data_IF_061611470540
#
_entry.id   IF_061611470540
#
_cell.length_a   1.000
_cell.length_b   1.000
_cell.length_c   1.000
_cell.angle_alpha   90.00
_cell.angle_beta   90.00
_cell.angle_gamma   90.00
#
_symmetry.space_group_name_H-M   'P 1'
#
loop_
_entity.id
_entity.type
_entity.pdbx_description
1 polymer ?
#
# COMPACT_ATOMS: atom_id res chain seq x y z
N UNK A 1 -30.29 16.03 28.44
CA UNK A 1 -30.49 14.46 28.19
C UNK A 1 -30.32 13.98 26.35
N UNK A 2 -30.57 15.05 25.50
CA UNK A 2 -30.67 14.83 24.22
C UNK A 2 -29.08 14.65 23.72
N UNK A 3 -28.44 16.04 24.20
CA UNK A 3 -26.79 15.89 23.89
C UNK A 3 -25.94 14.82 23.75
N UNK A 4 -26.19 14.46 25.38
CA UNK A 4 -25.34 12.80 25.67
C UNK A 4 -25.68 11.66 24.47
N UNK A 5 -26.54 11.67 24.01
CA UNK A 5 -27.02 10.61 23.12
C UNK A 5 -26.28 10.83 21.90
N UNK A 6 -26.29 12.16 21.15
CA UNK A 6 -25.79 12.25 19.79
C UNK A 6 -24.47 12.19 20.12
N UNK A 7 -23.63 13.01 21.23
CA UNK A 7 -22.06 12.38 21.40
C UNK A 7 -21.65 11.09 21.67
N UNK A 8 -22.64 10.27 22.14
CA UNK A 8 -22.36 8.62 21.67
C UNK A 8 -22.57 8.26 21.23
N UNK A 9 -23.64 8.52 19.71
CA UNK A 9 -23.47 8.33 18.62
C UNK A 9 -22.72 8.32 17.82
N UNK A 10 -22.14 9.66 17.80
CA UNK A 10 -20.83 10.00 16.66
C UNK A 10 -19.60 9.71 17.06
N UNK A 11 -20.03 8.74 18.76
CA UNK A 11 -18.25 8.21 19.10
C UNK A 11 -18.43 7.11 18.59
N UNK A 12 -19.55 6.18 18.35
CA UNK A 12 -19.40 5.20 17.77
C UNK A 12 -19.86 5.07 16.19
N UNK A 13 -19.99 6.07 16.10
CA UNK A 13 -20.11 6.17 14.32
C UNK A 13 -18.49 6.40 14.03
N UNK A 14 -17.76 6.92 14.71
CA UNK A 14 -16.13 7.10 14.45
C UNK A 14 -15.45 5.89 14.53
N UNK A 15 -15.62 5.18 15.75
CA UNK A 15 -15.12 3.89 16.04
C UNK A 15 -15.34 2.87 14.71
N UNK A 16 -16.56 3.01 14.46
CA UNK A 16 -16.96 2.27 13.07
C UNK A 16 -16.39 2.14 12.00
N UNK A 17 -15.68 3.62 11.50
CA UNK A 17 -15.04 4.20 10.26
C UNK A 17 -13.75 3.05 10.13
N UNK A 18 -13.05 3.16 11.26
CA UNK A 18 -11.80 2.19 11.13
C UNK A 18 -11.84 0.86 10.90
N UNK A 19 -13.02 -0.01 10.12
CA UNK A 19 -13.17 -0.77 9.18
C UNK A 19 -11.81 -1.02 8.39
N UNK A 20 -10.53 -0.98 8.87
CA UNK A 20 -9.77 -1.26 7.93
C UNK A 20 -10.08 -2.84 7.41
N UNK A 21 -10.39 -2.92 5.99
CA UNK A 21 -10.55 -3.79 4.99
C UNK A 21 -9.43 -4.52 5.13
N UNK A 22 -9.21 -6.47 5.12
CA UNK A 22 -8.26 -6.39 5.03
C UNK A 22 -6.99 -6.68 4.02
N UNK A 23 -6.19 -5.89 4.19
CA UNK A 23 -5.20 -5.57 3.05
C UNK A 23 -4.80 -6.64 2.77
N UNK A 24 -4.55 -7.04 1.42
CA UNK A 24 -3.34 -8.39 1.31
C UNK A 24 -2.38 -7.72 1.33
N UNK A 25 -0.91 -8.01 1.56
CA UNK A 25 0.28 -7.84 1.55
C UNK A 25 0.82 -7.34 0.37
N UNK A 26 0.28 -7.52 -0.90
CA UNK A 26 0.31 -7.04 -2.08
C UNK A 26 -0.14 -5.60 -1.80
N UNK A 27 -1.21 -5.34 -1.34
CA UNK A 27 -1.95 -4.16 -1.56
C UNK A 27 -1.33 -3.07 -0.50
N UNK A 28 -0.83 -3.45 0.78
CA UNK A 28 0.48 -2.84 1.59
C UNK A 28 1.67 -1.90 0.83
N UNK A 29 1.83 -3.22 0.37
CA UNK A 29 3.44 -2.71 -1.00
C UNK A 29 2.92 -1.96 -1.46
N UNK A 30 1.31 -1.78 -2.43
CA UNK A 30 0.84 -0.66 -3.25
C UNK A 30 1.25 0.47 -3.16
N UNK A 31 0.69 0.71 -1.67
CA UNK A 31 -0.12 1.39 -0.37
C UNK A 31 1.45 2.36 -0.43
N UNK A 32 1.94 1.57 0.13
CA UNK A 32 3.43 2.05 0.42
C UNK A 32 4.66 2.82 -0.55
N UNK A 33 4.07 2.13 -1.94
CA UNK A 33 4.79 2.58 -3.36
C UNK A 33 3.88 3.46 -3.77
N UNK A 34 2.83 3.77 -3.36
CA UNK A 34 1.56 5.43 -3.53
C UNK A 34 2.06 6.20 -3.10
N UNK A 35 2.81 6.13 -1.80
CA UNK A 35 3.05 6.80 -0.73
C UNK A 35 4.48 7.61 -1.59
N UNK A 36 5.68 6.71 -1.35
CA UNK A 36 6.52 7.10 -1.70
C UNK A 36 6.90 7.93 -3.33
N UNK A 37 5.97 7.44 -4.07
CA UNK A 37 5.85 7.75 -5.72
C UNK A 37 6.57 6.72 -6.46
N UNK A 38 7.38 7.27 -7.00
CA UNK A 38 8.38 6.84 -8.40
C UNK A 38 9.76 6.57 -7.11
N UNK A 39 10.01 4.62 -6.91
CA UNK A 39 10.96 4.31 -5.96
C UNK A 39 11.53 3.19 -6.73
N UNK A 40 13.19 3.36 -6.73
CA UNK A 40 13.90 1.56 -6.68
C UNK A 40 13.44 0.49 -5.79
N UNK A 41 13.41 -0.65 -6.42
CA UNK A 41 12.96 -1.46 -5.49
C UNK A 41 13.46 -1.52 -4.19
N UNK A 42 15.15 -1.18 -4.28
CA UNK A 42 15.56 -0.58 -2.78
C UNK A 42 14.98 -0.15 -2.04
N UNK A 43 14.89 1.38 -2.11
CA UNK A 43 14.30 2.53 -1.53
C UNK A 43 12.62 1.73 -0.81
N UNK A 44 12.23 1.45 -2.24
CA UNK A 44 10.91 0.49 -1.91
C UNK A 44 10.64 -0.23 -0.86
N UNK A 45 11.82 -1.39 -0.76
CA UNK A 45 12.13 -2.24 0.54
C UNK A 45 12.77 -1.67 1.82
N UNK A 46 13.37 -0.39 1.79
CA UNK A 46 13.77 0.24 2.77
C UNK A 46 12.22 0.82 3.54
N UNK A 47 11.57 1.79 2.54
CA UNK A 47 10.28 2.20 3.20
C UNK A 47 9.02 1.13 4.24
N UNK A 48 9.48 0.32 3.92
CA UNK A 48 8.98 -0.78 4.47
C UNK A 48 9.20 -1.66 5.57
N UNK A 49 10.45 -1.02 6.29
CA UNK A 49 10.94 -1.26 7.43
C UNK A 49 11.19 -2.31 7.76
N UNK A 50 11.04 -3.36 7.16
CA UNK A 50 11.54 -4.74 7.55
C UNK A 50 11.44 -6.14 6.38
N UNK A 51 11.50 -5.39 5.08
CA UNK A 51 11.13 -6.50 4.38
C UNK A 51 12.54 -6.68 3.68
N UNK A 52 12.62 -8.14 3.94
CA UNK A 52 13.90 -8.23 2.81
C UNK A 52 13.70 -8.15 1.07
N UNK A 53 14.63 -8.14 0.57
CA UNK A 53 14.64 -7.73 -1.23
C UNK A 53 14.26 -9.32 -1.67
N UNK A 54 14.51 -10.37 -1.09
CA UNK A 54 13.66 -11.41 -1.97
C UNK A 54 11.86 -11.67 -1.69
N UNK A 55 11.65 -11.10 -0.72
CA UNK A 55 10.38 -10.69 -0.13
C UNK A 55 9.51 -9.70 -1.32
N UNK A 56 10.76 -8.83 -1.58
CA UNK A 56 9.83 -7.84 -2.68
C UNK A 56 9.90 -8.29 -3.82
N UNK A 57 10.90 -8.74 -4.64
CA UNK A 57 10.70 -9.35 -5.49
C UNK A 57 10.24 -10.61 -5.89
N UNK A 58 9.01 -11.32 -4.72
CA UNK A 58 8.73 -12.12 -4.98
C UNK A 58 7.17 -11.32 -4.92
N UNK A 59 6.38 -10.28 -4.33
CA UNK A 59 5.72 -9.57 -4.84
C UNK A 59 5.14 -8.96 -5.86
N UNK A 60 6.62 -8.10 -6.14
CA UNK A 60 6.59 -7.46 -7.55
C UNK A 60 6.16 -8.64 -8.48
N UNK A 61 6.64 -9.84 -8.84
CA UNK A 61 6.31 -10.74 -9.61
C UNK A 61 5.34 -10.79 -9.43
N UNK A 62 4.10 -11.58 -8.48
CA UNK A 62 2.83 -11.46 -8.22
C UNK A 62 2.24 -10.95 -8.59
N UNK A 63 2.46 -9.02 -8.03
CA UNK A 63 1.33 -8.00 -8.81
C UNK A 63 1.47 -8.22 -10.38
N UNK A 64 3.04 -8.31 -10.91
CA UNK A 64 2.54 -8.26 -12.55
C UNK A 64 1.86 -9.39 -12.73
N UNK A 65 2.05 -10.60 -12.15
CA UNK A 65 1.40 -11.29 -12.64
C UNK A 65 -0.03 -11.47 -12.90
N UNK A 66 -0.70 -10.55 -11.44
CA UNK A 66 -2.10 -11.00 -11.32
C UNK A 66 -2.83 -9.40 -12.00
N UNK A 67 -2.23 -8.58 -11.93
CA UNK A 67 -2.67 -6.79 -11.77
C UNK A 67 -1.49 -6.56 -12.33
N UNK A 68 -0.98 -6.45 -13.57
CA UNK A 68 -0.23 -5.85 -14.55
C UNK A 68 -0.56 -3.86 -14.85
N UNK A 69 -1.99 -3.85 -14.52
CA UNK A 69 -2.05 -2.58 -14.90
C UNK A 69 -1.73 -1.80 -13.88
N UNK A 70 -1.80 -2.21 -12.13
CA UNK A 70 -1.11 -1.02 -11.64
C UNK A 70 0.01 -1.11 -10.95
N UNK A 71 1.11 -1.55 -11.94
CA UNK A 71 2.85 -1.55 -11.41
C UNK A 71 3.16 -1.43 -12.70
N UNK A 72 3.82 0.16 -12.99
CA UNK A 72 4.40 0.27 -14.20
C UNK A 72 5.91 0.15 -13.31
N UNK A 73 6.95 -0.40 -14.80
CA UNK A 73 7.84 -0.71 -14.48
C UNK A 73 8.81 -0.18 -15.38
N UNK A 74 9.82 0.80 -14.86
CA UNK A 74 10.05 1.91 -15.88
C UNK A 74 12.15 0.45 -16.20
N UNK A 75 11.73 0.25 -17.16
CA UNK A 75 12.56 -1.03 -17.84
C UNK A 75 13.96 0.08 -18.43
N UNK A 76 14.03 0.94 -18.61
CA UNK A 76 14.91 2.00 -19.70
C UNK A 76 15.98 2.49 -18.95
N UNK A 77 15.36 2.61 -17.28
CA UNK A 77 16.51 2.95 -15.84
C UNK A 77 17.07 1.73 -15.25
N UNK A 78 18.57 1.81 -14.87
CA UNK A 78 19.01 1.01 -14.07
C UNK A 78 19.51 1.46 -12.68
N UNK A 79 19.11 1.35 -11.55
CA UNK A 79 18.26 0.57 -11.08
C UNK A 79 16.88 0.64 -11.58
N UNK A 80 16.38 -0.13 -11.94
CA UNK A 80 14.82 -0.12 -12.24
C UNK A 80 13.81 0.37 -11.39
N UNK A 81 13.10 1.37 -12.01
CA UNK A 81 12.43 2.07 -11.10
C UNK A 81 11.03 1.60 -11.12
N UNK A 82 9.75 2.00 -10.35
CA UNK A 82 8.66 1.34 -10.03
C UNK A 82 7.78 2.31 -9.30
N UNK A 83 6.50 2.19 -10.15
CA UNK A 83 5.36 3.24 -9.64
C UNK A 83 3.96 2.80 -10.09
N UNK A 84 3.36 3.11 -9.26
CA UNK A 84 1.71 2.86 -8.92
C UNK A 84 1.03 3.96 -9.81
N UNK A 85 -0.39 2.21 -10.66
CA UNK A 85 -1.00 3.24 -11.82
C UNK A 85 -2.53 2.96 -11.36
N UNK A 86 -2.76 3.45 -10.74
CA UNK A 86 -4.45 3.80 -10.46
C UNK A 86 -4.78 4.55 -9.31
#
# INVERSE_FOLDING_TARGET
MVFEKLKSSIEAIISVSEQKVPRTFEQICLDKLKEIGISTASEWCAAMGHMHRSSLAKVIRRILAKNPEKLKVYYNITPRQYEVVY
#
